data_IF_018293327422
#
_entry.id   IF_018293327422
#
_cell.length_a   1.000
_cell.length_b   1.000
_cell.length_c   1.000
_cell.angle_alpha   90.00
_cell.angle_beta   90.00
_cell.angle_gamma   90.00
#
_symmetry.space_group_name_H-M   'P 1'
#
loop_
_entity.id
_entity.type
_entity.pdbx_description
1 polymer ?
#
# COMPACT_ATOMS: atom_id res chain seq x y z
N UNK A 1 -6.26 13.80 9.34
CA UNK A 1 -6.52 14.64 7.85
C UNK A 1 -6.43 13.26 6.90
N UNK A 2 -5.03 13.09 6.37
CA UNK A 2 -4.51 12.28 5.02
C UNK A 2 -5.06 10.86 5.49
N UNK A 3 -4.24 10.57 6.81
CA UNK A 3 -4.90 8.69 6.76
C UNK A 3 -5.96 8.52 6.82
N UNK A 4 -6.80 9.58 7.82
CA UNK A 4 -8.14 9.19 7.51
C UNK A 4 -8.76 8.94 5.79
N UNK A 5 -8.63 10.35 5.62
CA UNK A 5 -9.02 10.03 3.66
C UNK A 5 -8.15 8.92 2.97
N UNK A 6 -7.29 8.39 3.60
CA UNK A 6 -6.59 7.09 2.58
C UNK A 6 -7.39 5.99 2.97
N UNK A 7 -8.32 5.83 4.06
CA UNK A 7 -9.03 4.81 4.40
C UNK A 7 -10.66 4.57 3.89
N UNK A 8 -10.53 5.85 3.14
CA UNK A 8 -11.87 5.26 2.15
C UNK A 8 -12.14 5.11 1.32
N UNK A 9 -13.05 4.46 0.70
CA UNK A 9 -13.33 3.14 -0.04
C UNK A 9 -13.00 4.09 -1.77
N UNK A 10 -12.76 4.62 -2.09
CA UNK A 10 -13.01 5.04 -3.38
C UNK A 10 -11.40 4.77 -3.95
N UNK A 11 -10.08 4.92 -2.39
CA UNK A 11 -9.11 5.06 -2.72
C UNK A 11 -8.53 2.77 -2.69
N UNK A 12 -8.24 2.60 -3.70
CA UNK A 12 -7.80 0.93 -4.26
C UNK A 12 -5.99 1.00 -3.80
N UNK A 13 -5.62 1.77 -3.49
CA UNK A 13 -4.18 1.35 -2.77
C UNK A 13 -3.21 2.76 -2.62
N UNK A 14 -2.29 3.26 -2.12
CA UNK A 14 -1.37 4.16 -1.86
C UNK A 14 -0.10 3.59 -1.91
N UNK A 15 0.96 4.65 -2.57
CA UNK A 15 2.18 5.05 -3.70
C UNK A 15 2.76 5.56 -2.81
N UNK A 16 3.56 4.89 -2.34
CA UNK A 16 5.02 5.96 -2.24
C UNK A 16 6.18 4.83 -2.03
N UNK A 17 7.64 5.77 -2.43
CA UNK A 17 8.73 5.26 -2.34
C UNK A 17 9.61 5.68 -0.93
N UNK A 18 8.95 6.40 -0.32
CA UNK A 18 9.40 6.79 1.13
C UNK A 18 9.40 5.60 2.21
N UNK A 19 10.38 4.90 2.75
CA UNK A 19 10.09 4.07 4.19
C UNK A 19 9.17 4.15 4.90
N UNK A 20 9.34 5.41 5.71
CA UNK A 20 9.02 5.73 6.61
C UNK A 20 7.50 6.30 6.38
N UNK A 21 7.28 6.77 5.44
CA UNK A 21 5.88 7.35 4.67
C UNK A 21 5.02 5.55 4.62
N UNK A 22 5.48 4.74 4.18
CA UNK A 22 5.09 3.40 4.16
C UNK A 22 4.57 2.60 5.17
N UNK A 23 5.76 2.78 6.02
CA UNK A 23 5.25 2.06 7.38
C UNK A 23 3.97 3.08 7.94
N UNK A 24 3.93 4.21 8.39
CA UNK A 24 3.01 5.13 8.64
C UNK A 24 1.48 4.62 8.09
N UNK A 25 1.53 4.66 6.30
CA UNK A 25 0.41 4.43 5.80
C UNK A 25 0.05 3.03 6.44
N UNK A 26 0.70 1.82 6.78
CA UNK A 26 0.56 0.49 6.81
C UNK A 26 0.18 0.07 8.19
N UNK A 27 0.56 1.18 9.16
CA UNK A 27 0.20 0.63 10.59
C UNK A 27 -1.19 2.12 10.57
N UNK A 28 -1.39 2.81 9.95
CA UNK A 28 -2.76 3.95 10.15
C UNK A 28 -3.76 3.24 9.35
N UNK A 29 -3.70 2.67 8.32
CA UNK A 29 -4.60 2.06 7.46
C UNK A 29 -5.07 0.74 7.01
N UNK A 30 -5.92 0.91 6.47
CA UNK A 30 -5.93 -0.74 5.54
C UNK A 30 -5.81 -0.83 4.09
N UNK A 31 -5.83 0.25 3.85
CA UNK A 31 -5.50 0.60 2.53
C UNK A 31 -4.00 0.39 1.96
N UNK A 32 -3.85 -1.07 1.23
CA UNK A 32 -2.84 -1.34 0.89
C UNK A 32 -1.64 -0.56 0.05
N UNK A 33 -0.17 -0.34 0.56
CA UNK A 33 0.59 0.46 0.18
C UNK A 33 1.65 -0.47 -0.43
N UNK A 34 2.01 0.30 -1.89
CA UNK A 34 3.02 -0.45 -2.85
C UNK A 34 4.28 0.68 -3.09
N UNK A 35 5.48 0.45 -3.13
CA UNK A 35 6.41 1.21 -3.79
C UNK A 35 6.29 1.45 -5.80
N UNK A 36 6.11 2.75 -6.03
CA UNK A 36 5.89 3.19 -7.41
C UNK A 36 6.41 2.03 -8.31
N UNK A 37 8.69 1.71 -7.98
CA UNK A 37 8.65 1.00 -8.92
C UNK A 37 7.52 -0.81 -9.31
N UNK A 38 7.41 -0.98 -8.12
CA UNK A 38 6.47 -2.71 -7.93
C UNK A 38 4.98 -2.29 -9.04
N UNK A 39 4.46 -1.03 -8.61
CA UNK A 39 3.68 -0.78 -9.86
C UNK A 39 3.63 -1.09 -11.12
N UNK A 40 4.79 -0.23 -11.30
CA UNK A 40 5.92 -0.29 -12.90
C UNK A 40 5.54 -1.74 -13.31
N UNK A 41 7.06 -2.22 -12.66
CA UNK A 41 6.87 -3.79 -12.72
C UNK A 41 5.73 -4.86 -13.04
N UNK A 42 4.79 -4.30 -12.46
CA UNK A 42 3.53 -5.15 -12.58
C UNK A 42 2.85 -4.61 -13.91
N UNK A 43 2.55 -3.71 -14.37
CA UNK A 43 2.02 -3.02 -15.66
C UNK A 43 3.01 -3.73 -16.71
N UNK A 44 4.16 -3.82 -16.49
CA UNK A 44 5.07 -4.37 -17.63
C UNK A 44 4.79 -6.12 -17.36
N UNK A 45 3.58 -6.61 -17.27
CA UNK A 45 4.11 -8.26 -16.72
C UNK A 45 4.76 -8.92 -16.04
N UNK A 46 5.65 -8.01 -15.18
CA UNK A 46 6.88 -8.41 -14.71
C UNK A 46 6.23 -8.80 -13.25
N UNK A 47 6.21 -9.52 -12.29
CA UNK A 47 6.32 -9.99 -11.00
C UNK A 47 5.00 -10.23 -11.12
N UNK A 48 4.23 -10.76 -11.33
CA UNK A 48 2.84 -10.90 -11.36
C UNK A 48 2.20 -11.19 -9.67
N UNK A 49 3.18 -12.13 -8.95
CA UNK A 49 3.07 -12.55 -7.93
C UNK A 49 2.25 -11.42 -6.52
N UNK A 50 3.10 -9.92 -6.94
CA UNK A 50 2.75 -9.15 -6.27
C UNK A 50 1.66 -8.21 -6.88
N UNK A 51 0.61 -8.97 -7.04
CA UNK A 51 -0.71 -8.50 -7.42
C UNK A 51 -1.55 -8.73 -6.02
N UNK A 52 -1.01 -9.82 -5.08
CA UNK A 52 -1.36 -10.17 -3.64
C UNK A 52 -1.01 -8.70 -2.86
N UNK A 53 0.11 -7.96 -2.89
CA UNK A 53 0.22 -6.76 -2.30
C UNK A 53 -0.85 -5.83 -2.67
N UNK A 54 -1.62 -5.67 -3.80
CA UNK A 54 -2.37 -4.56 -4.08
C UNK A 54 -3.96 -5.23 -3.08
N UNK A 55 -4.04 -6.46 -2.80
CA UNK A 55 -4.80 -6.58 -1.67
C UNK A 55 -5.73 -6.07 -0.60
N UNK A 56 -6.18 -5.52 0.36
CA UNK A 56 -6.10 -4.62 1.78
C UNK A 56 -5.74 -5.80 2.59
N UNK A 57 -5.20 -5.42 3.20
CA UNK A 57 -4.53 -6.35 4.58
C UNK A 57 -5.34 -6.12 6.25
N UNK A 58 -5.59 -6.91 6.09
CA UNK A 58 -7.05 -7.16 7.44
C UNK A 58 -6.04 -6.82 8.51
N UNK A 59 -4.95 -7.04 8.87
CA UNK A 59 -4.21 -6.52 9.42
C UNK A 59 -3.28 -5.29 9.84
N UNK A 60 -3.34 -4.27 10.72
CA UNK A 60 -2.88 -3.28 10.68
C UNK A 60 -0.95 -3.52 11.26
N UNK A 61 0.12 -3.39 10.28
CA UNK A 61 1.29 -3.48 10.89
C UNK A 61 1.75 -2.81 12.53
N UNK A 62 1.49 -3.77 13.10
CA UNK A 62 2.04 -3.26 14.92
C UNK A 62 3.34 -3.87 15.02
N UNK A 63 4.47 -2.91 14.88
CA UNK A 63 5.85 -3.42 15.44
C UNK A 63 5.93 -3.01 16.91
N UNK A 64 5.90 -3.58 17.82
CA UNK A 64 6.43 -3.77 19.28
C UNK A 64 7.73 -3.22 19.71
#
# INVERSE_FOLDING_TARGET
ALMQRMNEPDLQFGITECSSCKLQMQQLTTTPTIHPLKLLALSYGYLPNLQRALRPSTRRLIIR
#
